data_IF_992857052489
#
_entry.id   IF_992857052489
#
_cell.length_a   1.000
_cell.length_b   1.000
_cell.length_c   1.000
_cell.angle_alpha   90.00
_cell.angle_beta   90.00
_cell.angle_gamma   90.00
#
_symmetry.space_group_name_H-M   'P 1'
#
loop_
_entity.id
_entity.type
_entity.pdbx_description
1 polymer ?
#
# COMPACT_ATOMS: atom_id res chain seq x y z
N UNK A 1 18.00 51.51 -31.96
CA UNK A 1 18.87 52.10 -30.47
C UNK A 1 17.88 50.54 -29.62
N UNK A 2 18.98 50.20 -29.35
CA UNK A 2 18.95 49.19 -28.03
C UNK A 2 18.65 47.00 -28.73
N UNK A 3 19.82 46.94 -28.54
CA UNK A 3 20.50 45.38 -27.97
C UNK A 3 20.06 45.06 -27.29
N UNK A 4 20.32 43.63 -25.94
CA UNK A 4 19.93 42.29 -27.13
C UNK A 4 19.15 41.36 -26.45
N UNK A 5 19.06 40.27 -26.62
CA UNK A 5 19.07 38.85 -25.99
C UNK A 5 18.67 39.35 -24.76
N UNK A 6 17.47 37.93 -24.01
CA UNK A 6 16.94 37.57 -22.62
C UNK A 6 16.98 36.24 -22.91
N UNK A 7 17.95 35.36 -22.59
CA UNK A 7 17.92 34.30 -22.45
C UNK A 7 17.30 34.27 -20.95
N UNK A 8 15.73 33.43 -21.35
CA UNK A 8 15.25 32.65 -20.38
C UNK A 8 15.62 31.55 -19.92
N UNK A 9 16.65 31.30 -18.72
CA UNK A 9 17.48 30.59 -18.00
C UNK A 9 16.23 29.68 -17.36
N UNK A 10 16.14 28.33 -17.97
CA UNK A 10 15.19 27.55 -16.97
C UNK A 10 16.12 27.27 -16.14
N UNK A 11 15.89 28.03 -14.89
CA UNK A 11 16.57 27.56 -13.40
C UNK A 11 15.48 26.12 -13.46
N UNK A 12 15.41 25.14 -13.57
CA UNK A 12 14.91 23.84 -13.21
C UNK A 12 15.97 23.10 -12.06
N UNK A 13 16.48 23.19 -10.85
CA UNK A 13 17.29 22.92 -10.24
C UNK A 13 16.80 22.67 -8.89
N UNK A 14 16.74 21.44 -8.16
CA UNK A 14 15.65 21.04 -7.11
C UNK A 14 15.99 21.98 -5.62
N UNK A 15 15.52 22.88 -5.28
CA UNK A 15 15.33 23.24 -4.03
C UNK A 15 15.04 22.35 -2.76
N UNK A 16 16.34 21.40 -2.47
CA UNK A 16 16.10 20.97 -1.07
C UNK A 16 16.71 21.58 -0.27
N UNK A 17 15.95 22.25 0.94
CA UNK A 17 15.40 22.92 2.29
C UNK A 17 15.90 21.76 2.73
N UNK A 18 17.04 21.51 3.42
CA UNK A 18 18.07 21.46 4.36
C UNK A 18 19.65 21.11 4.18
N UNK A 19 20.38 22.21 3.78
CA UNK A 19 22.04 21.97 3.55
C UNK A 19 22.09 22.36 4.98
N UNK A 20 23.01 21.38 5.06
CA UNK A 20 23.82 22.05 6.28
C UNK A 20 24.83 23.41 6.65
N UNK A 21 24.76 23.97 7.39
CA UNK A 21 24.91 25.73 6.74
C UNK A 21 26.38 25.77 6.80
N UNK A 22 27.01 26.19 6.09
CA UNK A 22 27.82 27.07 5.39
C UNK A 22 28.97 27.26 6.56
N UNK A 23 30.29 26.82 6.27
CA UNK A 23 31.01 27.06 7.00
C UNK A 23 32.71 26.32 6.94
N UNK A 24 33.04 25.32 5.93
CA UNK A 24 34.25 24.68 5.46
C UNK A 24 34.44 23.92 4.11
N UNK A 25 34.90 24.63 3.48
CA UNK A 25 35.47 23.98 2.26
C UNK A 25 35.13 22.17 1.84
N UNK A 26 36.07 21.32 2.88
CA UNK A 26 35.38 20.40 2.98
C UNK A 26 33.68 19.71 3.46
N UNK A 27 32.91 20.60 3.52
CA UNK A 27 31.63 19.92 4.42
C UNK A 27 30.87 19.84 2.99
N UNK A 28 30.74 20.62 2.51
CA UNK A 28 29.48 20.08 0.83
C UNK A 28 30.08 19.35 0.08
N UNK A 29 31.84 18.55 0.02
CA UNK A 29 32.14 17.69 -0.97
C UNK A 29 32.18 16.17 -0.04
N UNK A 30 31.89 16.71 0.96
CA UNK A 30 31.26 15.35 2.23
C UNK A 30 30.33 14.82 2.09
N UNK A 31 29.25 15.93 2.13
CA UNK A 31 27.38 15.53 1.91
C UNK A 31 27.50 14.94 0.50
N UNK A 32 28.42 15.49 -0.42
CA UNK A 32 27.61 15.48 -1.94
C UNK A 32 28.36 13.70 -2.04
N UNK A 33 29.40 13.41 -1.61
CA UNK A 33 30.03 11.99 -1.26
C UNK A 33 29.22 11.00 -0.61
N UNK A 34 28.82 11.33 0.05
CA UNK A 34 28.02 10.77 1.04
C UNK A 34 26.80 10.11 0.43
N UNK A 35 26.02 10.80 -0.35
CA UNK A 35 24.79 10.90 -1.34
C UNK A 35 25.19 9.70 -2.08
N UNK A 36 26.32 10.29 -2.98
CA UNK A 36 26.96 9.08 -4.15
C UNK A 36 27.02 7.49 -3.61
N UNK A 37 27.60 7.48 -2.36
CA UNK A 37 27.84 6.56 -1.53
C UNK A 37 26.62 5.57 -1.03
N UNK A 38 25.76 6.60 -0.70
CA UNK A 38 23.87 5.67 -0.15
C UNK A 38 23.87 4.97 -1.74
N UNK A 39 23.37 5.81 -2.85
CA UNK A 39 23.03 5.74 -4.51
C UNK A 39 23.68 4.39 -4.44
N UNK A 40 25.02 4.41 -4.32
CA UNK A 40 25.78 3.21 -5.10
C UNK A 40 25.60 1.58 -4.46
N UNK A 41 25.34 1.86 -2.90
CA UNK A 41 25.19 0.70 -2.05
C UNK A 41 23.25 0.23 -2.07
N UNK A 42 23.11 1.28 -3.04
CA UNK A 42 21.09 0.58 -3.13
C UNK A 42 21.47 -0.08 -4.52
N UNK A 43 22.18 0.02 -5.34
CA UNK A 43 22.26 -0.86 -6.89
C UNK A 43 22.24 -2.09 -6.65
N UNK A 44 22.76 -2.64 -5.89
CA UNK A 44 22.40 -4.32 -5.85
C UNK A 44 21.09 -4.71 -5.57
N UNK A 45 20.05 -3.99 -5.03
CA UNK A 45 18.59 -4.32 -4.75
C UNK A 45 17.65 -3.64 -5.64
N UNK A 46 18.37 -2.23 -6.48
CA UNK A 46 17.58 -2.00 -7.67
C UNK A 46 17.98 -2.91 -8.81
N UNK A 47 18.79 -3.55 -8.84
CA UNK A 47 19.30 -4.43 -10.29
C UNK A 47 18.67 -5.95 -9.57
N UNK A 48 17.92 -6.39 -8.60
CA UNK A 48 17.58 -7.66 -7.73
C UNK A 48 16.20 -7.21 -8.54
N UNK A 49 15.50 -6.20 -7.66
CA UNK A 49 14.07 -6.07 -7.93
C UNK A 49 13.47 -5.10 -9.20
N UNK A 50 14.27 -4.93 -10.35
CA UNK A 50 14.32 -4.37 -11.90
C UNK A 50 13.35 -5.56 -12.50
N UNK A 51 11.85 -4.89 -12.82
CA UNK A 51 11.17 -5.68 -13.66
C UNK A 51 10.05 -6.71 -12.67
N UNK A 52 10.28 -7.00 -11.05
CA UNK A 52 9.56 -7.31 -10.23
C UNK A 52 8.59 -6.99 -10.05
N UNK A 53 7.43 -7.30 -9.48
CA UNK A 53 6.22 -6.86 -9.20
C UNK A 53 5.88 -6.44 -7.90
N UNK A 54 5.52 -5.61 -7.45
CA UNK A 54 5.49 -5.31 -5.99
C UNK A 54 3.87 -4.84 -6.01
N UNK A 55 3.69 -5.01 -4.40
CA UNK A 55 1.94 -4.79 -4.48
C UNK A 55 2.08 -4.27 -3.08
N UNK A 56 1.36 -2.64 -2.93
CA UNK A 56 1.73 -2.20 -1.65
C UNK A 56 0.10 -2.05 -1.39
N UNK A 57 0.51 -2.36 -0.06
CA UNK A 57 -1.40 -2.37 0.54
C UNK A 57 -0.83 -0.81 1.72
N UNK A 58 -1.66 0.35 1.03
CA UNK A 58 -1.67 1.58 1.46
C UNK A 58 -3.06 1.53 2.65
N UNK A 59 -2.89 1.77 3.75
CA UNK A 59 -3.73 2.35 4.83
C UNK A 59 -3.39 2.91 6.07
N UNK A 60 -4.07 3.30 7.19
CA UNK A 60 -3.87 3.67 7.93
C UNK A 60 -3.77 5.62 8.11
N UNK A 61 -3.22 5.65 9.18
CA UNK A 61 -2.86 7.62 8.91
C UNK A 61 -1.68 7.49 8.55
N UNK A 62 -1.10 7.04 7.92
CA UNK A 62 -0.29 7.17 6.01
C UNK A 62 -1.32 8.26 5.23
N UNK A 63 -2.58 7.53 5.46
CA UNK A 63 -3.54 8.69 4.45
C UNK A 63 -4.01 9.94 5.20
N UNK A 64 -3.79 10.18 6.40
CA UNK A 64 -4.29 11.32 7.09
C UNK A 64 -3.27 12.48 7.13
N UNK A 65 -2.21 12.06 7.21
CA UNK A 65 -0.90 13.43 6.97
C UNK A 65 -0.76 13.62 5.39
N UNK A 66 -0.89 14.95 5.33
CA UNK A 66 -0.29 15.01 3.33
C UNK A 66 1.00 14.71 3.22
N UNK A 67 1.95 15.54 4.55
CA UNK A 67 3.70 15.30 4.37
C UNK A 67 3.63 13.81 3.99
N UNK A 68 2.86 12.59 4.94
CA UNK A 68 3.01 11.10 4.59
C UNK A 68 2.40 10.40 3.24
N UNK A 69 1.60 11.11 2.95
CA UNK A 69 1.38 11.03 1.63
C UNK A 69 1.98 11.08 0.22
N UNK A 70 2.73 12.82 0.36
CA UNK A 70 3.66 13.02 -0.04
C UNK A 70 5.00 12.05 -0.08
N UNK A 71 5.53 11.95 1.05
CA UNK A 71 6.32 11.10 0.90
C UNK A 71 6.26 9.70 0.31
N UNK A 72 5.05 9.07 0.75
CA UNK A 72 4.63 7.54 -0.12
C UNK A 72 5.05 7.43 -1.35
N UNK A 73 4.04 8.72 -2.15
CA UNK A 73 4.13 9.05 -3.87
C UNK A 73 5.44 9.19 -3.74
N UNK A 74 6.59 9.81 -3.39
CA UNK A 74 7.65 9.94 -3.98
C UNK A 74 8.48 8.51 -3.95
N UNK A 75 8.27 7.64 -3.11
CA UNK A 75 8.26 6.53 -2.95
C UNK A 75 8.08 5.76 -4.07
N UNK A 76 7.02 5.66 -4.03
CA UNK A 76 6.12 4.64 -5.33
C UNK A 76 6.58 5.45 -6.59
N UNK A 77 6.94 6.09 -6.91
CA UNK A 77 7.56 6.82 -8.15
C UNK A 77 9.06 6.46 -8.37
N UNK A 78 10.06 6.49 -7.54
CA UNK A 78 11.10 6.04 -7.32
C UNK A 78 11.22 4.73 -7.15
N UNK A 79 10.21 3.32 -7.00
CA UNK A 79 10.54 2.45 -7.05
C UNK A 79 10.04 2.32 -8.85
N UNK A 80 9.39 2.94 -9.23
CA UNK A 80 8.71 2.83 -10.48
C UNK A 80 9.94 3.22 -11.74
N UNK A 81 10.53 4.22 -11.28
CA UNK A 81 11.73 5.18 -11.66
C UNK A 81 12.85 3.97 -11.45
N UNK A 82 13.24 2.84 -10.66
CA UNK A 82 14.14 2.09 -11.06
C UNK A 82 14.06 0.94 -11.84
N UNK A 83 12.71 0.73 -11.84
CA UNK A 83 12.35 -0.30 -12.70
C UNK A 83 11.36 -1.38 -12.15
N UNK A 84 10.80 -1.15 -10.59
CA UNK A 84 10.14 -1.56 -10.24
C UNK A 84 8.81 -1.98 -10.69
N UNK A 85 8.00 -2.79 -10.84
CA UNK A 85 6.28 -2.79 -11.56
C UNK A 85 5.46 -3.05 -10.09
N UNK A 86 4.94 -1.46 -10.34
CA UNK A 86 4.03 -1.39 -8.68
C UNK A 86 2.93 -1.14 -9.00
N UNK A 87 2.26 -2.11 -7.94
CA UNK A 87 0.57 -1.97 -7.75
C UNK A 87 -0.01 -1.28 -6.22
N UNK A 88 -0.20 -0.62 -6.44
CA UNK A 88 -1.04 0.09 -5.45
C UNK A 88 -2.35 -0.45 -4.60
N UNK A 89 -2.49 -1.03 -3.50
CA UNK A 89 -3.99 -1.68 -3.41
C UNK A 89 -4.48 -0.36 -2.13
N UNK A 90 -5.43 0.24 -2.07
CA UNK A 90 -5.82 1.07 -1.17
C UNK A 90 -7.56 0.95 -0.19
N UNK A 91 -6.92 0.98 1.62
CA UNK A 91 -8.42 1.63 1.91
C UNK A 91 -8.74 2.10 1.70
N UNK A 92 -9.96 3.00 2.79
CA UNK A 92 -9.89 4.32 3.30
C UNK A 92 -11.53 4.18 4.82
N UNK A 93 -10.76 3.27 5.10
CA UNK A 93 -11.57 3.11 6.94
C UNK A 93 -12.30 4.72 7.47
N UNK A 94 -11.06 5.36 7.72
CA UNK A 94 -11.69 6.88 8.23
C UNK A 94 -12.05 7.99 6.86
N UNK A 95 -11.85 7.71 5.96
CA UNK A 95 -13.01 8.53 4.87
C UNK A 95 -14.07 8.21 4.87
N UNK A 96 -14.45 6.97 4.68
CA UNK A 96 -15.79 6.12 5.22
C UNK A 96 -16.10 6.80 6.09
N UNK A 97 -16.02 6.63 7.05
CA UNK A 97 -16.42 6.91 8.53
C UNK A 97 -16.93 8.52 8.34
N UNK A 98 -16.14 9.32 8.17
CA UNK A 98 -15.89 10.47 8.09
C UNK A 98 -17.46 11.20 6.83
N UNK A 99 -17.28 10.50 5.66
CA UNK A 99 -18.41 10.92 4.58
C UNK A 99 -19.91 10.17 5.55
N UNK A 100 -20.06 9.09 5.98
CA UNK A 100 -21.26 8.38 6.68
C UNK A 100 -21.51 9.41 7.74
N UNK A 101 -20.42 10.20 8.80
CA UNK A 101 -21.07 11.17 9.41
C UNK A 101 -21.57 12.20 8.96
N UNK A 102 -21.18 12.60 8.01
CA UNK A 102 -21.57 13.67 7.27
C UNK A 102 -23.19 13.35 6.46
N UNK A 103 -23.25 12.21 5.87
CA UNK A 103 -24.37 11.90 6.34
C UNK A 103 -25.46 11.45 6.88
N UNK A 104 -25.38 11.39 7.99
CA UNK A 104 -25.61 11.39 8.91
C UNK A 104 -26.11 9.81 9.39
N UNK A 105 -25.42 9.00 8.50
CA UNK A 105 -25.12 7.65 8.61
C UNK A 105 -24.17 7.05 9.97
N UNK A 106 -24.62 6.29 10.89
CA UNK A 106 -24.02 5.73 12.04
C UNK A 106 -22.96 4.74 11.39
N UNK A 107 -22.04 4.74 11.00
CA UNK A 107 -20.49 4.01 11.35
C UNK A 107 -20.68 2.36 12.21
N UNK A 108 -21.41 1.40 11.72
CA UNK A 108 -21.61 -0.01 12.05
C UNK A 108 -20.45 -0.93 11.92
N UNK A 109 -20.10 -1.39 12.76
CA UNK A 109 -19.14 -2.35 12.97
C UNK A 109 -19.43 -4.24 13.49
N UNK A 110 -19.02 -5.00 13.10
CA UNK A 110 -19.73 -6.28 13.28
C UNK A 110 -18.36 -7.52 13.32
N UNK A 111 -17.78 -7.95 14.41
CA UNK A 111 -16.80 -8.70 13.99
C UNK A 111 -15.56 -8.47 13.59
N UNK A 112 -14.97 -7.01 13.33
CA UNK A 112 -14.28 -6.52 12.69
C UNK A 112 -14.54 -6.23 11.41
N UNK A 113 -15.42 -6.42 10.75
CA UNK A 113 -16.24 -5.68 9.85
C UNK A 113 -17.02 -4.63 9.67
N UNK A 114 -16.82 -3.37 8.80
CA UNK A 114 -17.88 -2.50 8.63
C UNK A 114 -19.25 -3.22 8.19
N UNK A 115 -20.25 -3.41 8.73
CA UNK A 115 -21.79 -3.73 8.41
C UNK A 115 -21.90 -2.71 7.29
N UNK A 116 -22.23 -3.23 5.97
CA UNK A 116 -22.43 -2.94 4.98
C UNK A 116 -23.82 -2.74 4.32
N UNK A 117 -24.96 -1.99 4.74
CA UNK A 117 -26.17 -1.76 3.64
C UNK A 117 -25.94 -1.20 2.78
N UNK A 118 -27.10 -1.58 1.59
CA UNK A 118 -26.95 -0.75 0.42
C UNK A 118 -26.72 0.53 0.45
N UNK A 119 -26.94 1.33 1.46
CA UNK A 119 -26.49 2.59 1.56
C UNK A 119 -25.20 3.27 1.92
N UNK A 120 -24.89 2.50 3.00
CA UNK A 120 -23.17 2.41 3.43
C UNK A 120 -22.69 2.21 1.88
N UNK A 121 -23.26 0.75 1.16
CA UNK A 121 -22.16 0.47 0.08
C UNK A 121 -22.19 1.26 -0.77
N UNK A 122 -23.02 2.02 -1.11
CA UNK A 122 -22.92 3.46 -2.03
C UNK A 122 -21.99 4.86 -1.81
N UNK A 123 -21.98 4.70 -0.32
CA UNK A 123 -21.10 5.78 -0.09
C UNK A 123 -19.45 4.83 0.11
N UNK A 124 -19.15 3.73 0.58
CA UNK A 124 -17.61 2.96 0.48
C UNK A 124 -17.57 3.14 -0.75
N UNK A 125 -17.91 2.96 -2.08
CA UNK A 125 -17.37 3.16 -3.55
C UNK A 125 -17.78 4.07 -3.89
N UNK A 126 -18.42 5.34 -3.62
CA UNK A 126 -18.15 6.41 -4.05
C UNK A 126 -16.86 7.11 -3.35
N UNK A 127 -16.67 6.99 -2.14
CA UNK A 127 -15.22 7.40 -1.11
C UNK A 127 -14.52 6.61 -1.46
N UNK A 128 -13.94 5.66 -2.05
CA UNK A 128 -12.90 4.25 -2.13
C UNK A 128 -12.74 4.94 -3.69
N UNK A 129 -13.72 4.61 -4.65
CA UNK A 129 -13.13 5.22 -5.89
C UNK A 129 -13.28 6.61 -6.61
N UNK A 130 -13.80 7.53 -5.89
CA UNK A 130 -13.89 8.70 -5.96
C UNK A 130 -13.30 9.47 -5.73
N UNK A 131 -12.60 9.41 -4.13
CA UNK A 131 -12.13 10.33 -3.51
C UNK A 131 -10.52 9.76 -3.16
N UNK A 132 -10.55 8.64 -2.70
CA UNK A 132 -9.16 8.13 -1.88
C UNK A 132 -8.23 7.89 -3.23
N UNK A 133 -9.18 6.99 -4.43
CA UNK A 133 -8.04 6.42 -5.41
C UNK A 133 -7.80 7.85 -5.95
N UNK A 134 -8.48 8.36 -6.08
CA UNK A 134 -8.32 9.68 -7.03
C UNK A 134 -7.44 10.90 -6.58
N UNK A 135 -7.56 11.03 -5.25
CA UNK A 135 -6.34 11.45 -4.06
C UNK A 135 -4.76 11.09 -4.53
N UNK A 136 -4.86 9.55 -4.21
CA UNK A 136 -3.49 8.50 -4.93
C UNK A 136 -2.96 9.19 -5.86
N UNK A 137 -3.83 9.15 -6.99
CA UNK A 137 -3.66 9.34 -8.81
C UNK A 137 -3.25 10.61 -9.01
N UNK A 138 -3.91 11.50 -8.61
CA UNK A 138 -3.70 12.82 -8.63
C UNK A 138 -1.80 13.27 -7.91
N UNK A 139 -2.03 12.84 -6.99
CA UNK A 139 -0.57 12.86 -6.33
C UNK A 139 0.65 12.40 -7.17
N UNK A 140 0.36 10.86 -7.80
CA UNK A 140 1.33 10.37 -8.27
C UNK A 140 1.21 10.79 -9.74
N UNK A 141 0.58 11.44 -10.76
CA UNK A 141 0.48 12.25 -11.68
C UNK A 141 0.90 13.40 -11.48
N UNK A 142 1.33 14.24 -10.36
CA UNK A 142 1.51 15.66 -10.03
C UNK A 142 2.28 16.52 -11.35
N UNK A 143 3.34 15.46 -11.70
CA UNK A 143 4.66 16.06 -12.71
C UNK A 143 4.31 14.95 -13.94
N UNK A 144 3.74 14.00 -14.25
CA UNK A 144 4.00 12.83 -15.02
C UNK A 144 2.95 12.09 -15.20
N UNK A 145 2.32 11.79 -15.67
CA UNK A 145 1.26 10.46 -15.87
C UNK A 145 1.81 9.08 -15.81
N UNK A 146 2.04 8.95 -14.27
CA UNK A 146 2.46 7.52 -14.16
C UNK A 146 1.80 6.69 -13.77
N UNK A 147 0.49 6.60 -13.31
CA UNK A 147 -0.38 5.65 -12.90
C UNK A 147 -1.55 6.00 -12.91
N UNK A 148 -2.41 4.73 -13.34
CA UNK A 148 -4.30 4.60 -13.90
C UNK A 148 -4.92 4.42 -12.06
N UNK A 149 -6.09 4.59 -11.74
CA UNK A 149 -6.78 4.10 -10.79
C UNK A 149 -7.95 2.94 -11.35
N UNK A 150 -8.02 1.82 -11.21
CA UNK A 150 -8.96 1.00 -10.98
C UNK A 150 -9.33 0.56 -10.06
N UNK A 151 -11.14 -0.12 -9.54
CA UNK A 151 -11.42 -0.91 -9.01
C UNK A 151 -11.53 -2.37 -9.40
N UNK A 152 -11.76 -2.97 -8.38
CA UNK A 152 -12.42 -4.62 -8.54
C UNK A 152 -13.55 -4.75 -9.42
N UNK A 153 -14.08 -3.75 -9.54
CA UNK A 153 -15.27 -3.73 -10.57
C UNK A 153 -14.51 -4.28 -12.10
N UNK A 154 -13.72 -3.06 -12.44
CA UNK A 154 -13.00 -2.92 -14.12
C UNK A 154 -12.21 -4.24 -14.29
N UNK A 155 -13.21 -4.59 -15.69
CA UNK A 155 -12.47 -5.72 -16.12
C UNK A 155 -13.19 -7.10 -14.77
N UNK A 156 -13.97 -6.81 -13.56
CA UNK A 156 -13.87 -8.18 -13.14
C UNK A 156 -12.58 -8.55 -12.34
N UNK A 157 -12.17 -7.50 -11.93
CA UNK A 157 -10.62 -7.63 -11.43
C UNK A 157 -11.14 -8.91 -10.00
N UNK A 158 -11.71 -8.40 -9.05
CA UNK A 158 -12.28 -8.60 -7.96
C UNK A 158 -13.39 -9.36 -8.28
N UNK A 159 -13.85 -11.05 -7.78
CA UNK A 159 -14.70 -11.12 -7.98
C UNK A 159 -15.12 -12.06 -6.75
N UNK A 160 -15.81 -11.49 -5.84
CA UNK A 160 -16.35 -12.05 -4.45
C UNK A 160 -17.65 -13.13 -4.21
N UNK A 161 -17.93 -13.08 -3.26
CA UNK A 161 -19.41 -13.88 -2.56
C UNK A 161 -19.13 -12.85 -1.31
N UNK A 162 -20.77 -12.69 -0.67
CA UNK A 162 -21.29 -12.46 -0.08
C UNK A 162 -20.72 -12.77 1.35
N UNK A 163 -19.92 -12.09 2.31
CA UNK A 163 -19.27 -12.81 3.54
C UNK A 163 -20.38 -13.35 4.47
N UNK A 164 -20.47 -14.66 5.15
CA UNK A 164 -21.58 -15.18 5.95
C UNK A 164 -20.92 -15.44 7.35
N UNK A 165 -19.75 -15.09 7.65
CA UNK A 165 -19.38 -15.03 8.83
C UNK A 165 -18.52 -13.74 9.15
N UNK A 166 -18.55 -13.60 10.68
CA UNK A 166 -17.37 -12.38 10.72
C UNK A 166 -15.99 -13.38 11.07
N UNK A 167 -15.11 -12.47 11.43
CA UNK A 167 -13.95 -12.57 11.70
C UNK A 167 -13.36 -13.76 12.48
N UNK A 168 -14.35 -14.20 13.00
CA UNK A 168 -13.98 -15.43 14.47
C UNK A 168 -14.70 -16.65 13.76
N UNK A 169 -15.35 -16.48 12.65
CA UNK A 169 -15.78 -17.86 11.63
C UNK A 169 -17.12 -17.87 12.39
N UNK A 170 -17.84 -17.18 12.98
CA UNK A 170 -19.19 -17.47 13.61
C UNK A 170 -20.46 -16.52 12.64
N UNK A 171 -21.50 -17.20 12.48
CA UNK A 171 -22.39 -16.67 11.66
C UNK A 171 -22.64 -15.27 11.63
N UNK A 172 -22.61 -14.60 10.82
CA UNK A 172 -23.21 -12.87 10.97
C UNK A 172 -23.69 -12.70 9.50
N UNK A 173 -24.80 -11.51 9.93
CA UNK A 173 -25.03 -10.86 8.67
C UNK A 173 -23.87 -9.54 8.85
N UNK A 174 -23.33 -9.21 7.60
CA UNK A 174 -22.64 -7.97 7.33
C UNK A 174 -22.84 -7.09 6.06
N UNK A 175 -23.94 -7.69 5.57
CA UNK A 175 -24.73 -7.05 4.13
C UNK A 175 -23.91 -7.20 2.96
N UNK A 176 -22.95 -6.17 2.38
CA UNK A 176 -22.54 -6.14 1.08
C UNK A 176 -21.25 -5.99 1.83
N UNK A 177 -20.48 -6.85 2.28
CA UNK A 177 -19.12 -7.39 2.66
C UNK A 177 -19.15 -8.76 2.03
N UNK A 178 -17.83 -8.49 1.17
CA UNK A 178 -17.69 -10.20 0.24
C UNK A 178 -16.27 -10.76 0.57
N UNK A 179 -16.16 -11.84 0.65
CA UNK A 179 -15.06 -12.82 0.61
C UNK A 179 -14.47 -13.31 -0.82
N UNK A 180 -13.55 -12.81 -1.26
CA UNK A 180 -13.13 -12.88 -2.51
C UNK A 180 -13.28 -14.34 -3.00
N UNK A 181 -13.29 -14.93 -4.25
CA UNK A 181 -13.57 -16.14 -4.76
C UNK A 181 -13.08 -16.45 -5.83
N UNK A 182 -12.04 -15.15 -6.24
CA UNK A 182 -11.03 -14.89 -7.65
C UNK A 182 -10.76 -13.75 -7.54
N UNK A 183 -9.30 -13.47 -8.69
CA UNK A 183 -8.85 -12.52 -8.88
C UNK A 183 -8.73 -12.66 -10.43
N UNK A 184 -9.00 -11.43 -11.59
CA UNK A 184 -8.46 -11.29 -12.58
C UNK A 184 -7.21 -10.40 -12.78
N UNK A 185 -6.35 -10.66 -12.76
CA UNK A 185 -5.28 -9.68 -13.13
C UNK A 185 -4.97 -9.15 -14.16
N UNK A 186 -5.33 -10.10 -15.50
CA UNK A 186 -5.09 -9.09 -16.89
C UNK A 186 -4.87 -7.27 -17.08
N UNK A 187 -6.38 -7.44 -16.14
CA UNK A 187 -6.45 -5.56 -16.45
C UNK A 187 -4.93 -5.07 -15.93
N UNK A 188 -4.48 -5.24 -14.59
CA UNK A 188 -3.61 -5.01 -14.36
C UNK A 188 -1.92 -5.03 -14.59
N UNK A 189 -2.09 -6.30 -15.27
CA UNK A 189 -1.24 -6.88 -16.17
C UNK A 189 -0.70 -5.67 -17.53
N UNK A 190 -1.65 -5.40 -17.92
CA UNK A 190 -2.25 -4.27 -19.31
C UNK A 190 -1.45 -3.20 -18.58
N UNK A 191 -1.92 -2.65 -17.57
CA UNK A 191 -1.80 -1.23 -16.96
C UNK A 191 0.14 -1.40 -16.67
N UNK A 192 0.46 -2.65 -15.70
CA UNK A 192 2.20 -2.68 -15.98
C UNK A 192 3.19 -2.59 -17.22
N UNK A 193 2.32 -3.28 -18.02
CA UNK A 193 3.17 -3.54 -19.21
C UNK A 193 3.14 -2.39 -20.05
N UNK A 194 2.56 -1.12 -20.16
CA UNK A 194 2.50 0.23 -20.52
C UNK A 194 3.05 0.68 -19.64
N UNK A 195 4.04 0.45 -18.43
CA UNK A 195 4.82 0.96 -18.09
C UNK A 195 4.04 2.29 -17.21
N UNK A 196 2.66 1.59 -16.82
CA UNK A 196 2.07 2.50 -15.36
C UNK A 196 2.14 2.06 -13.91
N UNK A 197 1.57 2.81 -13.28
CA UNK A 197 1.50 2.69 -11.82
C UNK A 197 0.13 2.11 -11.41
N UNK A 198 -0.44 1.19 -11.37
CA UNK A 198 -2.03 0.48 -11.05
C UNK A 198 -2.53 1.33 -9.31
N UNK A 199 -3.30 1.68 -9.13
CA UNK A 199 -3.49 1.91 -8.05
C UNK A 199 -5.34 1.69 -8.04
N UNK A 200 -5.63 0.47 -7.00
CA UNK A 200 -6.48 -0.41 -7.13
C UNK A 200 -7.71 -0.25 -5.32
N UNK A 201 -8.49 0.02 -6.19
CA UNK A 201 -10.10 -0.08 -4.84
C UNK A 201 -10.31 -1.10 -4.38
N UNK A 202 -9.95 -1.28 -3.16
CA UNK A 202 -10.76 -2.91 -2.98
C UNK A 202 -12.49 -3.14 -2.68
N UNK A 203 -13.01 -2.94 -4.05
CA UNK A 203 -14.52 -3.33 -3.89
C UNK A 203 -14.71 -4.58 -5.05
N UNK A 204 -15.08 -5.23 -5.22
CA UNK A 204 -15.51 -6.07 -5.87
C UNK A 204 -16.58 -6.74 -6.84
N UNK A 205 -16.65 -7.40 -7.97
CA UNK A 205 -18.46 -7.56 -7.75
C UNK A 205 -19.15 -9.11 -6.98
N UNK A 206 -19.88 -9.14 -7.09
CA UNK A 206 -20.74 -10.24 -6.58
C UNK A 206 -21.12 -11.21 -7.82
N UNK A 207 -20.22 -12.64 -7.00
CA UNK A 207 -20.44 -13.58 -8.20
C UNK A 207 -22.00 -14.53 -8.31
N UNK A 208 -22.81 -13.80 -7.46
CA UNK A 208 -24.57 -14.50 -7.70
C UNK A 208 -24.88 -13.37 -8.02
N UNK A 209 -24.57 -11.96 -7.95
CA UNK A 209 -25.16 -10.67 -9.31
C UNK A 209 -24.25 -10.01 -10.04
N UNK A 210 -23.88 -10.13 -10.70
CA UNK A 210 -22.67 -9.80 -11.37
C UNK A 210 -22.73 -7.83 -11.89
N UNK A 211 -24.10 -7.42 -10.67
CA UNK A 211 -24.37 -5.95 -11.17
C UNK A 211 -24.53 -5.42 -9.77
N UNK A 212 -24.05 -5.97 -8.82
CA UNK A 212 -23.84 -5.78 -7.20
C UNK A 212 -22.28 -6.02 -6.96
N UNK A 213 -22.08 -5.10 -5.91
CA UNK A 213 -20.81 -4.57 -5.39
C UNK A 213 -20.47 -4.66 -4.23
N UNK A 214 -19.65 -5.64 -3.95
CA UNK A 214 -19.16 -6.10 -2.29
C UNK A 214 -18.39 -5.04 -1.69
N UNK A 215 -18.29 -4.77 -0.88
CA UNK A 215 -16.87 -3.75 0.36
C UNK A 215 -16.08 -5.20 0.53
N UNK A 216 -14.33 -5.37 0.09
CA UNK A 216 -13.60 -6.25 0.26
C UNK A 216 -12.62 -5.56 1.60
N UNK A 217 -12.24 -6.22 2.54
CA UNK A 217 -10.72 -5.96 2.96
C UNK A 217 -10.02 -6.12 2.17
N UNK A 218 -9.08 -4.67 2.48
CA UNK A 218 -8.27 -4.23 1.21
C UNK A 218 -7.28 -4.88 1.96
N UNK A 219 -6.49 -4.82 2.99
CA UNK A 219 -5.54 -6.25 3.42
C UNK A 219 -5.35 -7.64 2.76
N UNK A 220 -6.56 -8.44 2.37
CA UNK A 220 -6.94 -9.70 1.81
C UNK A 220 -7.10 -9.15 0.02
N UNK A 221 -7.64 -8.26 -0.24
CA UNK A 221 -7.34 -7.72 -1.60
C UNK A 221 -5.99 -7.68 -2.24
N UNK A 222 -4.92 -7.14 -1.13
CA UNK A 222 -4.00 -6.71 -1.80
C UNK A 222 -3.21 -8.25 -1.41
N UNK A 223 -3.25 -9.30 -0.52
CA UNK A 223 -2.70 -10.28 -0.84
C UNK A 223 -3.16 -11.23 -1.89
N UNK A 224 -3.94 -11.53 -2.30
CA UNK A 224 -4.69 -12.28 -3.61
C UNK A 224 -4.54 -11.62 -5.09
N UNK A 225 -4.22 -9.94 -4.79
CA UNK A 225 -3.60 -9.12 -5.98
C UNK A 225 -2.00 -10.14 -6.48
N UNK A 226 -1.43 -9.95 -5.00
CA UNK A 226 -0.04 -9.76 -5.21
C UNK A 226 0.23 -11.57 -5.52
N UNK A 227 -0.95 -12.85 -4.63
CA UNK A 227 -0.22 -13.98 -5.70
C UNK A 227 -1.36 -14.40 -6.87
N UNK A 228 -2.25 -13.41 -7.34
CA UNK A 228 -2.44 -13.87 -8.42
C UNK A 228 -1.47 -12.84 -9.80
N UNK A 229 -0.72 -11.93 -9.55
CA UNK A 229 0.16 -11.07 -10.07
C UNK A 229 1.74 -11.70 -10.16
N UNK A 230 1.40 -12.82 -9.56
CA UNK A 230 3.32 -13.60 -9.14
C UNK A 230 4.25 -12.52 -8.37
N UNK A 231 3.88 -11.40 -7.58
CA UNK A 231 4.49 -10.47 -6.87
C UNK A 231 5.40 -10.97 -5.96
N UNK A 232 6.41 -10.23 -6.21
CA UNK A 232 8.12 -10.31 -5.39
C UNK A 232 7.90 -10.19 -4.06
N UNK A 233 7.17 -8.94 -3.97
CA UNK A 233 6.83 -8.14 -2.32
C UNK A 233 5.52 -8.01 -2.38
N UNK A 234 4.78 -8.11 -1.75
CA UNK A 234 3.45 -7.50 -0.79
C UNK A 234 3.83 -6.43 0.38
N UNK A 235 4.01 -5.65 0.11
CA UNK A 235 4.42 -4.19 1.53
C UNK A 235 2.93 -3.69 1.95
N UNK A 236 2.93 -3.86 3.04
CA UNK A 236 1.38 -3.43 4.20
C UNK A 236 1.80 -2.14 4.55
N UNK A 237 1.84 -0.99 4.46
CA UNK A 237 1.68 0.21 5.59
C UNK A 237 0.90 0.40 6.49
N UNK A 238 1.51 0.19 7.68
CA UNK A 238 0.11 0.01 8.68
C UNK A 238 0.80 1.39 9.97
N UNK A 239 0.15 1.53 10.98
CA UNK A 239 0.73 2.50 11.73
C UNK A 239 1.20 2.07 12.99
N UNK A 240 1.85 1.16 12.60
CA UNK A 240 2.74 0.33 13.84
C UNK A 240 4.12 0.26 13.36
N UNK A 241 5.52 0.06 14.24
CA UNK A 241 6.77 -0.18 13.37
C UNK A 241 6.58 -1.66 13.20
N UNK A 242 6.09 -2.58 13.13
CA UNK A 242 5.67 -3.68 13.01
C UNK A 242 4.85 -4.68 13.86
N UNK A 243 5.10 -6.51 13.58
CA UNK A 243 4.82 -7.74 14.26
C UNK A 243 5.31 -7.23 15.85
N UNK A 244 4.91 -6.99 17.31
CA UNK A 244 5.59 -7.49 18.38
C UNK A 244 5.35 -8.90 18.96
N UNK A 245 6.20 -9.68 19.68
CA UNK A 245 6.41 -10.55 19.77
C UNK A 245 5.23 -10.81 21.52
N UNK A 246 5.47 -9.69 22.08
CA UNK A 246 4.60 -10.01 23.50
C UNK A 246 4.04 -7.91 23.71
N UNK A 247 2.96 -7.75 22.66
CA UNK A 247 2.12 -6.59 23.00
C UNK A 247 1.98 -6.50 24.29
N UNK A 248 2.19 -5.21 25.50
CA UNK A 248 2.76 -4.11 25.13
C UNK A 248 3.95 -3.85 24.72
N UNK A 249 5.11 -4.62 24.96
CA UNK A 249 6.33 -4.54 25.28
C UNK A 249 6.98 -3.97 23.71
N UNK A 250 7.80 -2.86 23.58
CA UNK A 250 8.17 -2.07 22.45
C UNK A 250 9.35 -2.54 22.19
N UNK A 251 9.80 -3.66 23.04
CA UNK A 251 11.56 -4.14 23.02
C UNK A 251 11.57 -5.43 22.21
N UNK A 252 9.57 -5.86 22.00
CA UNK A 252 9.54 -7.34 21.26
C UNK A 252 9.39 -6.82 19.76
N UNK A 253 9.72 -6.20 18.95
CA UNK A 253 9.85 -5.93 17.86
C UNK A 253 9.87 -7.32 16.99
N UNK A 254 9.37 -8.05 16.10
CA UNK A 254 10.21 -8.47 15.69
C UNK A 254 11.16 -8.52 14.13
N UNK A 255 11.71 -8.49 13.57
CA UNK A 255 12.64 -7.85 12.56
C UNK A 255 12.37 -9.10 11.28
N UNK A 256 12.78 -10.46 11.45
CA UNK A 256 11.40 -11.13 10.68
C UNK A 256 11.53 -12.36 11.44
N UNK A 257 10.63 -13.36 10.50
CA UNK A 257 9.86 -14.50 11.17
C UNK A 257 9.47 -15.36 9.74
N UNK A 258 9.31 -16.64 9.86
CA UNK A 258 9.06 -17.40 9.41
C UNK A 258 7.29 -17.92 9.45
N UNK A 259 6.20 -18.25 8.35
CA UNK A 259 5.08 -18.33 7.99
C UNK A 259 4.67 -19.36 9.60
N UNK A 260 5.41 -20.25 9.40
CA UNK A 260 4.74 -20.91 10.76
C UNK A 260 4.74 -20.02 11.86
N UNK A 261 5.77 -19.65 12.70
CA UNK A 261 6.12 -18.84 13.27
C UNK A 261 5.26 -17.53 13.30
N UNK A 262 4.35 -17.16 12.66
CA UNK A 262 3.51 -16.16 12.75
C UNK A 262 1.91 -17.08 12.99
N UNK A 263 2.08 -18.25 12.24
CA UNK A 263 0.93 -18.75 12.50
C UNK A 263 0.43 -19.40 14.10
N UNK A 264 1.83 -19.41 14.76
CA UNK A 264 1.66 -19.52 16.42
C UNK A 264 1.39 -17.89 17.28
N UNK A 265 1.92 -17.25 16.87
CA UNK A 265 1.32 -16.17 16.77
C UNK A 265 0.38 -15.34 17.17
N UNK A 266 -0.22 -15.58 15.82
CA UNK A 266 -1.08 -15.11 15.06
C UNK A 266 -2.57 -14.70 17.00
N UNK A 267 -2.93 -15.99 17.34
CA UNK A 267 -4.02 -15.57 18.48
C UNK A 267 -3.64 -14.93 19.69
N UNK A 268 -2.15 -14.62 19.47
CA UNK A 268 -2.06 -13.52 20.46
C UNK A 268 -1.46 -12.12 20.22
N UNK A 269 -2.19 -11.88 19.08
CA UNK A 269 -2.18 -10.56 18.70
C UNK A 269 -2.94 -9.50 18.71
N UNK A 270 -2.99 -8.40 18.44
CA UNK A 270 -4.18 -7.58 18.86
C UNK A 270 -5.48 -7.95 17.55
N UNK A 271 -6.55 -7.24 18.07
CA UNK A 271 -7.69 -7.39 16.85
C UNK A 271 -7.76 -7.24 15.52
N UNK A 272 -6.97 -5.58 15.43
CA UNK A 272 -6.70 -5.23 14.38
C UNK A 272 -5.43 -5.60 13.50
N UNK A 273 -4.36 -6.55 13.90
CA UNK A 273 -3.24 -7.01 13.46
C UNK A 273 -3.78 -8.24 13.03
N UNK A 274 -4.23 -9.13 13.88
CA UNK A 274 -5.17 -10.48 12.88
C UNK A 274 -5.51 -10.25 11.56
N UNK A 275 -6.37 -9.50 11.33
CA UNK A 275 -6.47 -9.19 9.75
C UNK A 275 -5.26 -9.52 8.77
N UNK A 276 -4.24 -8.28 9.28
CA UNK A 276 -3.30 -8.10 8.38
C UNK A 276 -2.38 -9.14 8.35
N UNK A 277 -2.28 -10.04 9.48
CA UNK A 277 -1.05 -10.76 9.49
C UNK A 277 -2.01 -11.98 9.10
N UNK A 278 -3.13 -12.80 8.79
CA UNK A 278 -3.92 -13.58 8.21
C UNK A 278 -3.97 -13.07 6.53
N UNK A 279 -3.82 -11.69 6.20
CA UNK A 279 -3.73 -11.72 4.75
C UNK A 279 -2.15 -12.01 4.42
N UNK A 280 -1.15 -11.46 5.03
CA UNK A 280 0.18 -12.25 5.10
C UNK A 280 0.38 -13.46 4.86
N UNK A 281 -0.22 -14.29 5.49
CA UNK A 281 -0.15 -15.88 5.44
C UNK A 281 -0.54 -16.49 4.54
N UNK A 282 -2.25 -15.48 4.03
CA UNK A 282 -2.23 -15.94 2.81
C UNK A 282 -1.45 -15.67 1.54
N UNK A 283 -1.15 -14.26 1.36
CA UNK A 283 -0.32 -14.36 0.14
C UNK A 283 1.17 -15.01 -0.01
N UNK A 284 1.91 -15.06 1.50
CA UNK A 284 2.65 -16.62 1.24
C UNK A 284 2.38 -17.92 0.59
N UNK A 285 1.15 -18.32 1.41
CA UNK A 285 0.32 -19.85 1.01
C UNK A 285 0.09 -19.48 -0.79
N UNK A 286 -0.04 -17.98 -1.17
CA UNK A 286 -0.36 -18.17 -2.88
C UNK A 286 1.07 -17.82 -3.53
N UNK A 287 2.03 -18.28 -2.68
CA UNK A 287 3.34 -18.29 -3.70
C UNK A 287 4.11 -16.86 -3.47
N UNK A 288 3.37 -15.96 -2.82
CA UNK A 288 4.37 -14.45 -2.82
C UNK A 288 5.66 -14.55 -2.13
N UNK A 289 6.95 -14.39 -2.24
CA UNK A 289 8.41 -14.88 -1.75
C UNK A 289 8.65 -14.32 -0.14
N UNK A 290 7.54 -13.25 -0.08
CA UNK A 290 8.48 -12.13 1.02
C UNK A 290 7.09 -10.92 1.50
N UNK A 291 6.51 -11.32 2.32
CA UNK A 291 5.91 -9.84 3.14
C UNK A 291 6.04 -9.40 4.27
N UNK A 292 6.34 -7.74 3.81
CA UNK A 292 6.84 -6.75 5.11
C UNK A 292 5.68 -5.83 5.61
N UNK A 293 5.47 -5.61 6.91
CA UNK A 293 4.99 -4.82 7.51
C UNK A 293 5.56 -3.92 8.17
N UNK A 294 5.48 -2.74 7.53
CA UNK A 294 5.98 -1.33 7.88
C UNK A 294 5.44 0.09 8.19
N UNK A 295 5.68 0.66 8.90
CA UNK A 295 5.52 1.54 9.59
C UNK A 295 5.12 2.76 8.80
N UNK A 296 3.85 3.19 8.23
CA UNK A 296 3.79 4.38 7.27
C UNK A 296 3.79 5.75 8.04
N UNK A 297 4.21 5.41 9.46
CA UNK A 297 4.13 6.52 10.05
C UNK A 297 5.77 7.78 10.54
N UNK A 298 6.59 6.99 9.59
CA UNK A 298 7.93 7.47 9.38
C UNK A 298 8.02 7.65 7.87
N UNK A 299 8.65 9.09 7.11
CA UNK A 299 8.49 9.05 5.70
C UNK A 299 9.92 8.31 5.44
N UNK A 300 9.79 8.02 3.88
CA UNK A 300 10.37 7.00 3.38
C UNK A 300 10.73 5.69 3.77
N UNK A 301 9.94 5.42 4.41
CA UNK A 301 9.75 3.64 5.00
C UNK A 301 10.06 2.94 4.15
N UNK A 302 9.09 2.65 2.76
CA UNK A 302 9.37 2.13 1.91
C UNK A 302 10.49 1.45 0.92
N UNK A 303 11.12 2.53 0.98
CA UNK A 303 12.60 2.69 0.50
C UNK A 303 13.75 2.60 1.56
N UNK A 304 13.44 2.60 2.67
CA UNK A 304 14.07 1.80 4.05
C UNK A 304 14.01 0.60 3.77
N UNK A 305 12.83 -0.11 3.62
CA UNK A 305 12.75 -1.61 3.40
C UNK A 305 13.15 -2.24 2.56
N UNK A 306 13.18 -1.82 1.27
CA UNK A 306 13.42 -2.38 0.12
C UNK A 306 14.64 -2.00 -0.35
N UNK A 307 16.37 -0.92 0.06
CA UNK A 307 17.04 -0.74 0.00
C UNK A 307 18.05 -1.18 0.62
N UNK A 308 17.65 -1.30 2.04
CA UNK A 308 18.28 -1.69 3.11
C UNK A 308 18.71 -2.99 3.61
N UNK A 309 19.77 -3.76 4.17
CA UNK A 309 19.80 -4.94 5.24
C UNK A 309 19.50 -4.53 6.65
N UNK A 310 19.44 -3.13 6.89
CA UNK A 310 18.56 -3.09 8.85
C UNK A 310 17.09 -3.50 8.56
N UNK A 311 16.13 -3.47 7.55
CA UNK A 311 15.00 -3.26 7.35
C UNK A 311 14.18 -2.35 8.58
N UNK A 312 13.05 -2.03 8.22
CA UNK A 312 12.01 -1.85 9.13
C UNK A 312 11.12 -2.51 9.26
N UNK A 313 10.65 -2.96 10.26
CA UNK A 313 9.50 -3.63 10.87
C UNK A 313 9.52 -4.85 10.68
N UNK A 314 8.84 -5.68 10.12
CA UNK A 314 8.56 -7.15 9.64
C UNK A 314 8.60 -8.18 8.73
N UNK A 315 9.77 -8.60 8.37
CA UNK A 315 9.70 -9.20 7.28
C UNK A 315 9.30 -10.59 7.57
N UNK A 316 8.02 -11.01 6.51
CA UNK A 316 7.77 -12.33 6.94
C UNK A 316 8.05 -13.24 5.66
N UNK A 317 8.27 -14.79 5.81
CA UNK A 317 8.88 -15.55 4.45
C UNK A 317 8.15 -16.80 4.67
N UNK A 318 8.01 -17.62 3.68
CA UNK A 318 7.23 -19.10 3.73
C UNK A 318 7.93 -20.05 4.38
N UNK A 319 7.75 -20.91 4.86
CA UNK A 319 8.48 -22.45 5.50
C UNK A 319 9.18 -22.59 4.44
N UNK A 320 10.43 -23.47 4.79
CA UNK A 320 11.26 -24.07 4.42
C UNK A 320 10.84 -25.27 3.49
#
# INVERSE_FOLDING_TARGET
MVNPETETETALGPAAKDHPVSGEPNGETAWARRKASVLVEALPWMRRFAGEVFVIKYGGNAMVSDQLRQALAHDIIFLHHVGIRVVVVHGGGPQINEMLRRLGIEPEFRGGFRYTDAETMDVVRMVLTGKVQRELVSLLNADHPYSIGLSGEDAQLFMARRARTDGAGKAADLGHVGELVGVNPAAIEGVLENGRIAVVSSIGVDVESTTEVLNINADLAAADLAAALGARKLIMVTDVEGVYRNWPDKNSLITSMRAGELRELLPALSSGMIPKMEAALQALSGGVPEVHVIDGRLEHSMLVEVFTDEGIGTAIYPDE
#
